data_IF_077407324960
#
_entry.id   IF_077407324960
#
_cell.length_a   1.000
_cell.length_b   1.000
_cell.length_c   1.000
_cell.angle_alpha   90.00
_cell.angle_beta   90.00
_cell.angle_gamma   90.00
#
_symmetry.space_group_name_H-M   'P 1'
#
loop_
_entity.id
_entity.type
_entity.pdbx_description
1 polymer ?
#
# COMPACT_ATOMS: atom_id res chain seq x y z
N UNK A 1 -3.64 -10.77 -5.12
CA UNK A 1 -4.40 -10.52 -4.04
C UNK A 1 -4.84 -10.92 -2.74
N UNK A 2 -5.57 -11.97 -2.75
CA UNK A 2 -5.67 -12.39 -1.15
C UNK A 2 -4.31 -12.38 0.05
N UNK A 3 -3.39 -12.37 -0.67
CA UNK A 3 -2.32 -11.97 0.79
C UNK A 3 -1.74 -10.85 1.05
N UNK A 4 -1.90 -9.79 -0.33
CA UNK A 4 -2.08 -8.76 0.16
C UNK A 4 -2.81 -7.73 0.76
N UNK A 5 -4.15 -8.30 1.11
CA UNK A 5 -5.61 -8.11 1.84
C UNK A 5 -4.99 -8.15 3.14
N UNK A 6 -4.76 -9.83 3.26
CA UNK A 6 -4.42 -10.11 4.45
C UNK A 6 -3.04 -9.39 5.15
N UNK A 7 -2.26 -9.57 4.15
CA UNK A 7 -1.35 -9.19 5.17
C UNK A 7 -1.34 -7.28 5.28
N UNK A 8 -1.70 -6.42 4.70
CA UNK A 8 -2.47 -5.55 4.66
C UNK A 8 -3.56 -5.07 5.63
N UNK A 9 -4.30 -5.80 5.49
CA UNK A 9 -5.92 -5.68 6.45
C UNK A 9 -4.78 -5.78 7.90
N UNK A 10 -4.57 -6.97 8.29
CA UNK A 10 -3.71 -7.03 9.14
C UNK A 10 -2.49 -6.10 9.85
N UNK A 11 -1.83 -5.29 9.23
CA UNK A 11 -0.78 -4.27 9.14
C UNK A 11 -1.87 -2.82 10.05
N UNK A 12 -2.67 -2.89 9.07
CA UNK A 12 -3.74 -1.80 9.09
C UNK A 12 -4.45 -2.04 10.51
N UNK A 13 -5.02 -3.62 11.32
CA UNK A 13 -5.60 -3.16 12.18
C UNK A 13 -4.59 -3.12 13.23
N UNK A 14 -3.63 -3.57 13.14
CA UNK A 14 -2.05 -3.33 13.98
C UNK A 14 -1.96 -1.81 14.23
N UNK A 15 -1.94 -1.31 13.48
CA UNK A 15 -1.25 0.19 13.37
C UNK A 15 -2.67 1.07 13.58
N UNK A 16 -3.81 0.85 13.83
CA UNK A 16 -5.06 1.51 14.33
C UNK A 16 -4.95 1.33 15.76
N UNK A 17 -4.79 0.12 16.18
CA UNK A 17 -4.74 -0.34 17.58
C UNK A 17 -3.59 -0.01 18.22
N UNK A 18 -2.18 0.46 17.70
CA UNK A 18 -0.80 0.60 18.25
C UNK A 18 -0.39 2.33 18.24
N UNK A 19 -1.31 3.30 17.57
CA UNK A 19 -0.68 4.27 17.16
C UNK A 19 -1.01 5.26 18.25
N UNK A 20 -2.02 5.02 19.09
CA UNK A 20 -2.77 5.98 19.98
C UNK A 20 -2.19 5.13 21.69
N UNK A 21 -1.46 4.30 21.58
CA UNK A 21 -1.03 3.48 22.71
C UNK A 21 0.25 4.89 23.61
N UNK A 22 0.51 4.04 24.65
CA UNK A 22 1.67 5.07 25.29
C UNK A 22 2.55 4.05 25.91
N UNK A 23 3.83 4.06 24.77
CA UNK A 23 4.36 5.25 23.62
C UNK A 23 3.28 4.28 22.79
N UNK A 24 3.75 4.96 21.89
CA UNK A 24 3.20 4.60 20.43
C UNK A 24 3.77 3.85 19.45
N UNK A 25 3.12 2.96 18.71
CA UNK A 25 4.54 2.01 17.99
C UNK A 25 3.75 1.55 16.69
N UNK A 26 4.49 1.80 15.67
CA UNK A 26 4.02 1.63 14.48
C UNK A 26 4.62 0.68 13.38
N UNK A 27 5.99 0.01 14.24
CA UNK A 27 6.81 -1.05 13.93
C UNK A 27 6.06 -2.12 12.97
N UNK A 28 5.30 -2.68 13.68
CA UNK A 28 4.96 -4.13 12.92
C UNK A 28 3.83 -3.61 12.41
N UNK A 29 3.58 -2.97 12.40
CA UNK A 29 1.99 -2.12 11.07
C UNK A 29 2.88 -1.51 9.74
N UNK A 30 4.05 -1.26 10.30
CA UNK A 30 4.62 -0.24 8.90
C UNK A 30 5.18 -1.47 8.18
N UNK A 31 6.19 -2.35 9.24
CA UNK A 31 6.47 -4.16 8.11
C UNK A 31 5.33 -4.69 7.48
N UNK A 32 4.35 -4.53 7.50
CA UNK A 32 3.15 -5.35 7.38
C UNK A 32 2.04 -4.68 5.87
N UNK A 33 1.72 -3.40 6.84
CA UNK A 33 1.23 -2.64 5.73
C UNK A 33 1.64 -1.99 4.50
N UNK A 34 2.89 -1.63 4.65
CA UNK A 34 3.38 -0.72 3.47
C UNK A 34 5.42 -1.81 3.17
N UNK A 35 5.84 -2.68 3.86
CA UNK A 35 6.72 -2.92 3.56
C UNK A 35 6.28 -4.38 2.59
N UNK A 36 5.42 -5.05 3.57
CA UNK A 36 5.21 -6.74 3.06
C UNK A 36 4.32 -6.38 1.70
N UNK A 37 3.12 -5.37 1.94
CA UNK A 37 2.23 -4.62 0.92
C UNK A 37 2.97 -4.54 -0.41
N UNK A 38 3.99 -3.76 -0.14
CA UNK A 38 5.16 -3.38 -1.22
C UNK A 38 5.34 -4.35 -2.16
N UNK A 39 5.95 -5.31 -0.98
CA UNK A 39 7.02 -6.19 -2.19
C UNK A 39 5.81 -7.27 -2.55
N UNK A 40 4.62 -7.68 -2.23
CA UNK A 40 3.53 -8.57 -2.57
C UNK A 40 3.10 -7.95 -3.87
N UNK A 41 3.21 -6.10 -3.71
CA UNK A 41 2.54 -5.79 -5.06
C UNK A 41 3.67 -5.47 -5.74
N UNK A 42 4.52 -5.50 -5.78
CA UNK A 42 6.23 -5.82 -7.02
C UNK A 42 6.11 -7.28 -6.99
N UNK A 43 5.76 -7.86 -6.35
CA UNK A 43 5.63 -9.66 -7.46
C UNK A 43 4.42 -9.30 -7.88
N UNK A 44 3.35 -9.29 -7.61
CA UNK A 44 2.47 -9.00 -9.12
C UNK A 44 2.59 -8.59 -9.95
N UNK A 45 2.96 -7.19 -10.15
CA UNK A 45 2.77 -5.92 -10.71
C UNK A 45 4.27 -6.13 -11.58
N UNK A 46 5.26 -6.42 -10.74
CA UNK A 46 6.32 -6.65 -12.25
C UNK A 46 6.73 -7.66 -12.64
N UNK A 47 6.83 -8.92 -11.81
CA UNK A 47 7.31 -10.10 -11.83
C UNK A 47 6.06 -11.06 -12.67
N UNK A 48 4.55 -10.52 -11.97
CA UNK A 48 3.33 -11.91 -12.74
C UNK A 48 2.56 -10.37 -13.51
N UNK A 49 3.32 -9.49 -14.06
CA UNK A 49 2.89 -8.52 -14.31
C UNK A 49 1.74 -8.87 -15.42
N UNK A 50 1.87 -10.23 -16.76
CA UNK A 50 0.87 -11.08 -17.37
C UNK A 50 -0.92 -11.39 -17.48
N UNK A 51 0.32 -12.06 -15.99
CA UNK A 51 -1.33 -12.71 -15.28
C UNK A 51 -2.47 -11.47 -14.57
N UNK A 52 -1.53 -10.19 -13.78
CA UNK A 52 -1.89 -9.16 -13.50
C UNK A 52 -2.95 -8.73 -14.33
N UNK A 53 -2.05 -8.24 -15.15
CA UNK A 53 -3.00 -7.76 -16.79
C UNK A 53 -3.91 -8.54 -17.09
N UNK A 54 -4.22 -9.81 -17.37
CA UNK A 54 -5.20 -10.56 -17.73
C UNK A 54 -6.61 -10.32 -16.87
N UNK A 55 -6.54 -10.32 -15.31
CA UNK A 55 -7.11 -10.44 -13.79
C UNK A 55 -7.83 -9.15 -14.35
N UNK A 56 -7.27 -7.84 -14.35
CA UNK A 56 -7.95 -6.56 -14.76
C UNK A 56 -8.79 -6.29 -16.20
N UNK A 57 -8.13 -6.85 -17.44
CA UNK A 57 -8.83 -6.94 -18.31
C UNK A 57 -7.84 -6.13 -19.13
N UNK A 58 -6.52 -5.76 -18.46
CA UNK A 58 -5.35 -5.07 -19.41
C UNK A 58 -3.98 -5.58 -20.04
N UNK A 59 -4.62 -7.16 -20.50
CA UNK A 59 -3.66 -8.20 -21.12
C UNK A 59 -3.83 -7.45 -22.27
N UNK A 60 -2.83 -6.27 -23.04
CA UNK A 60 -2.55 -6.18 -23.96
C UNK A 60 -1.78 -7.57 -25.21
N UNK A 61 -1.31 -7.89 -24.26
CA UNK A 61 -0.96 -9.80 -25.53
C UNK A 61 0.72 -9.61 -25.22
N UNK A 62 1.18 -8.30 -24.48
CA UNK A 62 2.61 -8.29 -24.87
C UNK A 62 2.91 -7.46 -23.59
N UNK A 63 4.11 -6.86 -23.10
CA UNK A 63 5.09 -6.86 -21.66
C UNK A 63 4.33 -5.38 -21.43
N UNK A 64 3.86 -5.13 -20.35
CA UNK A 64 2.93 -4.25 -19.61
C UNK A 64 4.02 -3.63 -18.69
N UNK A 65 4.78 -2.57 -19.55
CA UNK A 65 5.62 -1.77 -18.29
C UNK A 65 4.97 -0.87 -18.03
N UNK A 66 3.83 -0.08 -17.79
CA UNK A 66 3.32 0.40 -16.86
C UNK A 66 2.79 -0.26 -15.51
N UNK A 67 2.48 -1.71 -15.73
CA UNK A 67 2.73 -2.24 -14.48
C UNK A 67 3.29 -2.58 -13.68
N UNK A 68 5.03 -3.11 -14.70
CA UNK A 68 6.37 -3.01 -14.29
C UNK A 68 6.75 -1.69 -13.31
N UNK A 69 6.75 -0.75 -14.37
CA UNK A 69 6.96 0.42 -13.09
C UNK A 69 6.34 0.51 -12.25
N UNK A 70 4.70 0.40 -11.91
CA UNK A 70 4.02 0.60 -10.60
C UNK A 70 4.62 -0.84 -9.62
N UNK A 71 5.02 -1.77 -10.37
CA UNK A 71 5.11 -2.78 -9.12
C UNK A 71 7.08 -1.96 -8.62
N UNK A 72 7.60 -1.62 -9.40
CA UNK A 72 9.10 -0.98 -8.95
C UNK A 72 9.19 -0.24 -7.71
N UNK A 73 8.07 0.50 -8.36
CA UNK A 73 7.58 2.06 -7.20
C UNK A 73 7.38 1.69 -6.05
N UNK A 74 6.35 0.49 -5.45
CA UNK A 74 6.39 -0.73 -4.91
C UNK A 74 7.27 -1.08 -3.98
N UNK A 75 8.33 -1.63 -4.95
CA UNK A 75 8.98 -2.15 -4.50
C UNK A 75 10.05 -1.34 -3.18
N UNK A 76 10.13 -0.12 -4.03
CA UNK A 76 10.91 1.11 -3.07
C UNK A 76 10.64 1.47 -2.16
N UNK A 77 9.11 1.79 -2.04
CA UNK A 77 8.25 1.93 -1.06
C UNK A 77 8.37 1.15 0.12
N UNK A 78 8.43 -0.54 -0.12
CA UNK A 78 8.21 -2.02 0.70
C UNK A 78 9.55 -2.00 1.12
N UNK A 79 10.78 -1.85 0.60
CA UNK A 79 12.37 -1.72 0.93
C UNK A 79 12.86 -0.51 1.73
N UNK A 80 12.39 0.76 1.67
CA UNK A 80 12.18 1.68 2.62
C UNK A 80 11.99 1.39 4.12
N UNK A 81 10.55 0.79 3.95
CA UNK A 81 9.89 0.65 5.11
C UNK A 81 10.74 -0.70 6.01
N UNK A 82 10.89 -1.80 5.35
CA UNK A 82 11.54 -2.85 5.74
C UNK A 82 13.09 -2.33 6.29
N UNK A 83 13.54 -1.45 5.28
CA UNK A 83 15.24 -0.66 6.17
C UNK A 83 14.71 0.07 7.47
N UNK A 84 13.45 0.76 7.36
CA UNK A 84 12.86 2.24 8.86
C UNK A 84 13.00 0.90 9.95
N UNK A 85 12.49 -0.28 9.74
CA UNK A 85 11.94 -1.12 10.64
C UNK A 85 13.35 -1.84 11.41
N UNK A 86 14.28 -2.13 10.69
CA UNK A 86 15.29 -3.21 10.70
C UNK A 86 16.47 -1.87 11.66
N UNK A 87 16.61 -1.22 10.60
CA UNK A 87 17.73 0.03 11.08
C UNK A 87 17.06 1.09 12.39
N UNK A 88 15.77 0.67 13.19
CA UNK A 88 15.17 1.57 13.91
C UNK A 88 15.45 2.83 13.61
N UNK A 89 14.65 3.80 12.59
CA UNK A 89 14.98 4.66 11.82
C UNK A 89 13.22 5.62 13.11
N UNK A 90 13.27 4.94 13.74
CA UNK A 90 11.50 5.47 14.67
C UNK A 90 10.33 6.26 14.03
N UNK A 91 9.38 6.61 15.21
CA UNK A 91 7.86 6.36 14.92
C UNK A 91 7.89 7.48 13.64
N UNK A 92 8.88 8.81 13.49
CA UNK A 92 8.57 9.92 12.55
C UNK A 92 8.79 9.12 11.27
N UNK A 93 9.73 8.21 11.36
CA UNK A 93 9.84 7.86 9.76
C UNK A 93 9.07 7.03 9.12
N UNK A 94 8.32 5.88 9.91
CA UNK A 94 7.62 4.82 10.29
C UNK A 94 6.16 5.84 9.47
N UNK A 95 5.58 6.63 10.19
CA UNK A 95 4.36 7.42 10.60
C UNK A 95 4.65 8.00 8.74
N UNK A 96 5.62 8.52 8.88
CA UNK A 96 5.92 9.51 7.58
C UNK A 96 5.67 8.31 5.93
N UNK A 97 6.07 7.13 6.05
CA UNK A 97 5.73 5.96 5.02
C UNK A 97 4.51 5.43 5.14
N UNK A 98 3.44 5.51 6.47
CA UNK A 98 2.06 5.30 6.27
C UNK A 98 1.20 6.49 5.30
N UNK A 99 2.26 7.79 5.51
CA UNK A 99 1.33 8.74 4.71
C UNK A 99 1.72 8.92 3.10
N UNK A 100 2.93 8.02 3.10
CA UNK A 100 3.42 8.59 1.90
C UNK A 100 2.49 7.44 0.71
N UNK A 101 2.42 6.43 1.23
CA UNK A 101 1.73 5.05 0.98
C UNK A 101 0.04 5.91 0.60
N UNK A 102 -0.17 6.21 1.87
CA UNK A 102 -1.83 6.95 1.96
C UNK A 102 -1.82 7.58 0.65
N UNK A 103 -1.31 8.78 0.58
CA UNK A 103 -1.38 9.39 -0.63
C UNK A 103 -1.09 8.69 -1.55
N UNK A 104 0.06 7.87 -2.08
CA UNK A 104 -0.28 7.43 -3.27
C UNK A 104 -1.53 5.92 -3.43
N UNK A 105 -1.96 5.50 -2.62
CA UNK A 105 -3.01 4.72 -2.85
C UNK A 105 -4.41 5.26 -2.88
N UNK A 106 -4.07 6.77 -2.64
CA UNK A 106 -5.05 6.96 -2.26
C UNK A 106 -5.89 8.19 -4.01
N UNK A 107 -4.41 8.51 -4.33
CA UNK A 107 -4.48 9.09 -5.87
C UNK A 107 -4.53 7.46 -6.89
N UNK A 108 -4.03 6.41 -6.94
CA UNK A 108 -4.97 5.33 -7.23
C UNK A 108 -5.75 5.16 -7.19
N UNK A 109 -6.82 5.32 -6.36
CA UNK A 109 -7.93 4.90 -6.27
C UNK A 109 -9.20 5.69 -6.81
N UNK A 110 -9.02 7.22 -6.61
CA UNK A 110 -9.54 8.31 -7.11
C UNK A 110 -9.08 8.50 -8.67
N UNK A 111 -7.66 8.06 -9.78
CA UNK A 111 -7.31 7.41 -10.54
C UNK A 111 -8.67 6.80 -11.09
N UNK A 112 -9.02 5.55 -10.47
CA UNK A 112 -9.81 4.40 -11.16
C UNK A 112 -11.00 4.77 -11.07
N UNK A 113 -12.00 5.71 -10.34
CA UNK A 113 -12.84 6.43 -10.17
C UNK A 113 -13.16 7.05 -10.94
N UNK A 114 -12.43 8.05 -11.48
CA UNK A 114 -12.37 9.06 -12.25
C UNK A 114 -12.56 8.54 -13.60
N UNK A 115 -11.53 7.26 -13.99
CA UNK A 115 -10.86 6.93 -15.70
C UNK A 115 -12.11 6.72 -16.09
N UNK A 116 -12.30 6.93 -17.40
CA UNK A 116 -13.59 7.34 -18.26
C UNK A 116 -14.09 5.62 -18.67
N UNK A 117 -14.86 4.92 -18.16
CA UNK A 117 -15.33 3.17 -18.39
C UNK A 117 -15.19 2.42 -19.71
N UNK A 118 -15.42 1.59 -20.30
CA UNK A 118 -15.12 0.46 -21.10
C UNK A 118 -14.72 -0.81 -20.60
N UNK A 119 -14.20 -0.76 -19.49
CA UNK A 119 -14.15 -2.63 -18.85
C UNK A 119 -15.43 -2.89 -17.31
N UNK A 120 -15.89 -3.40 -17.59
CA UNK A 120 -16.08 -4.16 -15.78
C UNK A 120 -15.93 -2.89 -15.11
N UNK A 121 -16.13 -2.20 -14.18
CA UNK A 121 -15.81 -1.16 -13.36
C UNK A 121 -15.72 -2.41 -12.04
N UNK A 122 -14.42 -2.48 -11.51
CA UNK A 122 -14.44 -3.55 -10.13
C UNK A 122 -14.74 -2.42 -8.86
N UNK A 123 -16.11 -2.50 -8.74
CA UNK A 123 -16.57 -1.45 -7.71
C UNK A 123 -16.07 -2.46 -6.26
N UNK A 124 -16.14 -3.34 -6.04
CA UNK A 124 -14.83 -4.69 -5.06
C UNK A 124 -14.08 -3.66 -4.57
N UNK A 125 -13.09 -3.77 -5.92
CA UNK A 125 -11.74 -3.89 -5.51
C UNK A 125 -11.71 -1.56 -5.19
N UNK A 126 -12.65 -1.02 -5.70
CA UNK A 126 -12.20 0.28 -5.87
C UNK A 126 -12.63 0.56 -4.62
N UNK A 127 -13.88 0.04 -3.64
CA UNK A 127 -14.06 0.41 -2.33
C UNK A 127 -12.80 -0.01 -1.61
N UNK A 128 -12.32 -1.48 -1.38
CA UNK A 128 -10.86 -2.21 -0.68
C UNK A 128 -9.99 -1.09 -1.32
N UNK A 129 -9.81 -0.17 -2.14
CA UNK A 129 -8.31 0.58 -2.34
C UNK A 129 -8.63 1.75 -1.48
N UNK A 130 -9.66 2.30 -2.01
CA UNK A 130 -10.30 3.61 -1.00
C UNK A 130 -10.34 3.49 0.31
N UNK A 131 -10.62 2.55 0.88
CA UNK A 131 -10.59 2.14 2.65
C UNK A 131 -9.14 2.04 2.91
N UNK A 132 -8.24 1.24 2.27
CA UNK A 132 -6.62 0.77 2.68
C UNK A 132 -6.03 2.27 3.04
N UNK A 133 -6.28 3.22 1.49
CA UNK A 133 -5.36 4.33 1.31
C UNK A 133 -5.61 5.71 2.80
N UNK A 134 -7.41 5.60 2.95
CA UNK A 134 -7.90 6.08 3.98
C UNK A 134 -7.31 6.21 4.98
N UNK A 135 -7.51 4.84 5.49
CA UNK A 135 -6.81 4.14 6.94
C UNK A 135 -5.39 4.82 7.12
N UNK A 136 -4.47 4.32 6.29
CA UNK A 136 -2.99 4.72 5.87
C UNK A 136 -2.88 6.25 6.15
N UNK A 137 -3.86 7.01 5.75
CA UNK A 137 -3.79 8.36 5.78
C UNK A 137 -3.91 8.39 7.42
N UNK A 138 -5.28 8.09 7.70
CA UNK A 138 -5.52 8.35 9.22
C UNK A 138 -4.50 7.55 10.43
N UNK A 139 -3.77 6.47 10.15
CA UNK A 139 -2.54 6.16 11.06
C UNK A 139 -1.34 7.09 10.89
N UNK A 140 -1.12 7.17 9.49
CA UNK A 140 0.10 7.91 9.68
C UNK A 140 -0.08 10.01 10.45
N UNK A 141 -1.22 10.47 10.01
CA UNK A 141 -1.89 11.47 10.70
C UNK A 141 -1.25 11.26 12.48
N UNK A 142 -2.26 10.10 12.96
CA UNK A 142 -1.62 10.08 14.18
C UNK A 142 -0.32 9.98 14.77
N UNK A 143 0.35 8.66 13.79
CA UNK A 143 1.78 8.46 14.05
C UNK A 143 2.39 9.86 13.93
N UNK A 144 2.57 10.62 13.25
CA UNK A 144 3.07 11.87 13.34
C UNK A 144 2.51 12.73 14.53
N UNK A 145 1.66 12.97 14.83
CA UNK A 145 1.05 13.84 15.92
C UNK A 145 1.62 13.01 17.50
N UNK A 146 1.76 11.95 17.07
CA UNK A 146 2.30 10.77 18.55
C UNK A 146 3.64 10.89 18.52
N UNK A 147 4.34 11.51 17.36
CA UNK A 147 6.05 11.73 17.52
C UNK A 147 7.07 12.57 17.70
N UNK A 148 5.70 13.51 18.40
CA UNK A 148 6.04 15.00 18.32
C UNK A 148 5.70 15.61 19.97
#
# INVERSE_FOLDING_TARGET
MILTYIVGGIGLVIGTSTVTKTPADLTLACLLAVGGVGILSFIRHALLHRSDAARMGWDYGKRNNFQIEVGIANLAWGVVALLAVILNWGLTIEAGLFLVEGVYISSVALMTIVSPGGQRRDIGGIIATSAFGAVLLYVGILGMSAAT
#
